data_IF_991435376270
#
_entry.id   IF_991435376270
#
_cell.length_a   1.000
_cell.length_b   1.000
_cell.length_c   1.000
_cell.angle_alpha   90.00
_cell.angle_beta   90.00
_cell.angle_gamma   90.00
#
_symmetry.space_group_name_H-M   'P 1'
#
loop_
_entity.id
_entity.type
_entity.pdbx_description
1 polymer ?
#
# COMPACT_ATOMS: atom_id res chain seq x y z
N UNK A 1 -60.13 25.83 30.64
CA UNK A 1 -59.37 26.77 30.60
C UNK A 1 -57.99 26.65 31.33
N UNK A 2 -57.22 26.84 30.39
CA UNK A 2 -56.34 28.15 30.07
C UNK A 2 -55.96 28.56 31.55
N UNK A 3 -54.32 29.30 31.52
CA UNK A 3 -53.37 29.46 30.59
C UNK A 3 -52.50 29.61 31.23
N UNK A 4 -51.18 29.60 30.68
CA UNK A 4 -49.67 29.23 31.11
C UNK A 4 -49.32 31.00 31.87
N UNK A 5 -48.34 30.93 32.78
CA UNK A 5 -46.95 31.28 32.32
C UNK A 5 -46.38 30.89 33.08
N UNK A 6 -44.69 31.19 32.52
CA UNK A 6 -43.63 30.63 32.95
C UNK A 6 -42.25 31.67 33.33
N UNK A 7 -41.52 31.10 35.09
CA UNK A 7 -39.99 31.43 34.57
C UNK A 7 -40.32 31.07 36.42
N UNK A 8 -38.80 30.66 36.53
CA UNK A 8 -37.61 30.04 35.83
C UNK A 8 -36.43 29.83 36.85
N UNK A 9 -35.31 29.32 36.15
CA UNK A 9 -34.21 28.99 36.53
C UNK A 9 -33.78 27.84 37.78
N UNK A 10 -33.88 26.45 36.90
CA UNK A 10 -33.04 25.23 36.81
C UNK A 10 -31.68 25.71 36.59
N UNK A 11 -30.43 25.96 37.24
CA UNK A 11 -28.82 25.52 36.80
C UNK A 11 -28.86 24.22 38.09
N UNK A 12 -28.01 23.17 37.31
CA UNK A 12 -27.65 22.10 38.04
C UNK A 12 -27.15 21.24 37.34
N UNK A 13 -25.98 21.62 36.53
CA UNK A 13 -24.88 20.40 35.93
C UNK A 13 -25.64 19.14 35.56
N UNK A 14 -25.65 19.28 34.30
CA UNK A 14 -25.22 18.34 32.98
C UNK A 14 -24.17 17.49 33.29
N UNK A 15 -23.32 16.87 33.89
CA UNK A 15 -22.68 16.29 33.63
C UNK A 15 -22.94 15.30 32.36
N UNK A 16 -22.32 15.53 31.03
CA UNK A 16 -22.21 15.30 29.90
C UNK A 16 -21.39 14.27 30.49
N UNK A 17 -21.80 12.67 30.63
CA UNK A 17 -21.10 11.95 30.29
C UNK A 17 -20.68 11.58 28.68
N UNK A 18 -19.05 12.04 28.59
CA UNK A 18 -18.21 12.06 26.97
C UNK A 18 -18.11 10.39 26.98
N UNK A 19 -19.78 9.94 26.36
CA UNK A 19 -20.01 8.48 25.81
C UNK A 19 -19.04 8.42 24.84
N UNK A 20 -17.44 8.26 24.81
CA UNK A 20 -16.53 7.36 23.79
C UNK A 20 -16.96 6.38 23.64
N UNK A 21 -18.01 6.23 22.83
CA UNK A 21 -18.54 5.07 21.72
C UNK A 21 -17.21 5.00 21.19
N UNK A 22 -16.10 3.90 21.66
CA UNK A 22 -15.18 3.34 21.09
C UNK A 22 -15.48 3.23 19.40
N UNK A 23 -15.00 4.36 18.35
CA UNK A 23 -15.04 3.78 17.01
C UNK A 23 -13.91 2.44 17.00
N UNK A 24 -14.91 1.26 17.61
CA UNK A 24 -14.47 0.00 16.93
C UNK A 24 -15.63 -0.37 15.80
N UNK A 25 -15.97 0.75 15.56
CA UNK A 25 -16.97 -0.01 14.37
C UNK A 25 -16.30 -0.18 13.39
N UNK A 26 -15.50 -1.14 12.73
CA UNK A 26 -15.05 -1.36 10.99
C UNK A 26 -14.32 -0.39 11.19
N UNK A 27 -12.78 -0.63 11.54
CA UNK A 27 -11.60 -0.51 11.23
C UNK A 27 -11.71 -1.34 9.93
N UNK A 28 -11.32 -0.71 9.04
CA UNK A 28 -10.83 -1.23 7.49
C UNK A 28 -9.82 -2.82 7.79
N UNK A 29 -10.97 -3.61 7.41
CA UNK A 29 -10.04 -5.18 7.40
C UNK A 29 -9.63 -5.60 5.98
N UNK A 30 -8.35 -5.21 5.60
CA UNK A 30 -7.64 -5.59 3.90
C UNK A 30 -7.61 -7.13 4.76
N UNK A 31 -7.92 -7.82 3.34
CA UNK A 31 -7.72 -9.41 2.98
C UNK A 31 -6.62 -9.51 1.77
N UNK A 32 -6.43 -10.56 1.55
CA UNK A 32 -5.75 -10.92 0.15
C UNK A 32 -6.57 -10.89 -0.97
N UNK A 33 -8.01 -10.45 -0.65
CA UNK A 33 -8.80 -9.87 -1.75
C UNK A 33 -9.12 -8.81 -2.06
N UNK A 34 -8.57 -7.66 -0.89
CA UNK A 34 -8.49 -6.52 -1.32
C UNK A 34 -6.84 -6.29 -2.35
N UNK A 35 -6.23 -6.63 -2.53
CA UNK A 35 -5.13 -6.54 -3.38
C UNK A 35 -5.62 -7.45 -4.63
N UNK A 36 -6.29 -7.59 -5.75
CA UNK A 36 -6.65 -8.21 -6.78
C UNK A 36 -6.79 -7.53 -8.06
N UNK A 37 -6.37 -8.16 -9.41
CA UNK A 37 -6.26 -6.99 -10.64
C UNK A 37 -5.03 -6.31 -10.86
N UNK A 38 -4.62 -5.39 -11.45
CA UNK A 38 -4.22 -4.85 -12.20
C UNK A 38 -3.50 -3.59 -12.26
N UNK A 39 -2.12 -3.42 -11.37
CA UNK A 39 -1.67 -1.89 -10.81
C UNK A 39 -0.64 -1.42 -11.99
N UNK A 40 -0.40 -0.51 -12.23
CA UNK A 40 0.96 0.09 -12.74
C UNK A 40 1.21 0.93 -11.64
N UNK A 41 2.66 0.90 -11.59
CA UNK A 41 3.66 1.20 -11.29
C UNK A 41 4.69 1.82 -12.17
N UNK A 42 4.99 3.15 -11.51
CA UNK A 42 6.39 3.59 -11.89
C UNK A 42 7.61 3.91 -11.18
N UNK A 43 8.39 3.68 -10.76
CA UNK A 43 9.07 4.15 -9.63
C UNK A 43 10.95 4.77 -10.31
N UNK A 44 11.74 5.33 -9.65
CA UNK A 44 13.07 6.04 -9.43
C UNK A 44 13.59 6.22 -8.57
N UNK A 45 14.88 5.89 -8.63
CA UNK A 45 15.87 6.21 -7.51
C UNK A 45 17.49 5.60 -7.48
N UNK A 46 17.74 5.11 -6.51
CA UNK A 46 19.28 4.73 -6.42
C UNK A 46 19.41 3.63 -6.16
N UNK A 47 19.89 2.46 -7.12
CA UNK A 47 20.95 1.21 -5.90
C UNK A 47 22.26 1.76 -5.19
N UNK A 48 22.41 1.46 -3.90
CA UNK A 48 23.49 1.57 -3.01
C UNK A 48 24.21 0.21 -3.00
N UNK A 49 25.37 0.04 -2.81
CA UNK A 49 26.17 -1.37 -2.37
C UNK A 49 25.43 -1.77 -1.49
N UNK A 50 25.22 -2.84 -1.66
CA UNK A 50 25.66 -4.10 -2.17
C UNK A 50 24.26 -4.58 -3.27
N UNK A 51 22.79 -3.77 -3.49
CA UNK A 51 22.00 -3.95 -4.00
C UNK A 51 22.56 -4.77 -5.59
N UNK A 52 21.92 -5.69 -5.65
CA UNK A 52 21.99 -5.77 -7.17
C UNK A 52 23.57 -6.40 -7.44
N UNK A 53 24.17 -6.81 -6.88
CA UNK A 53 25.92 -6.40 -7.29
C UNK A 53 26.23 -4.85 -7.54
N UNK A 54 25.60 -3.77 -7.22
CA UNK A 54 26.13 -2.28 -7.84
C UNK A 54 27.23 -2.37 -6.78
N UNK A 55 28.17 -1.47 -7.11
CA UNK A 55 29.36 -1.39 -6.97
C UNK A 55 29.45 -0.16 -5.95
N UNK A 56 28.66 0.61 -6.90
CA UNK A 56 28.86 2.63 -6.22
C UNK A 56 27.20 3.06 -6.80
N UNK A 57 26.61 3.89 -6.01
CA UNK A 57 25.47 4.44 -6.28
C UNK A 57 25.09 4.38 -8.00
N UNK A 58 24.30 3.99 -8.03
CA UNK A 58 23.99 3.58 -9.71
C UNK A 58 22.35 4.03 -9.66
N UNK A 59 21.89 5.36 -10.28
CA UNK A 59 20.15 5.45 -10.42
C UNK A 59 20.19 4.31 -11.18
N UNK A 60 18.86 4.21 -10.69
CA UNK A 60 17.71 3.21 -11.09
C UNK A 60 15.95 3.23 -11.70
N UNK A 61 15.16 3.15 -12.46
CA UNK A 61 14.36 3.18 -12.73
C UNK A 61 13.37 1.92 -13.18
N UNK A 62 12.19 1.81 -12.98
CA UNK A 62 11.30 0.71 -13.11
C UNK A 62 9.72 1.36 -13.49
N UNK A 63 9.38 0.48 -14.42
CA UNK A 63 8.21 0.88 -14.85
C UNK A 63 7.63 0.00 -15.59
N UNK A 64 5.97 -0.15 -14.87
CA UNK A 64 5.55 -1.63 -15.22
C UNK A 64 4.21 -2.14 -14.48
N UNK A 65 3.71 -3.19 -14.53
CA UNK A 65 2.12 -3.78 -13.63
C UNK A 65 2.49 -4.82 -13.21
N UNK A 66 1.93 -4.91 -11.73
CA UNK A 66 1.76 -5.86 -10.95
C UNK A 66 0.26 -6.70 -11.46
N UNK A 67 -0.14 -7.89 -11.16
CA UNK A 67 -1.00 -8.57 -11.77
C UNK A 67 -1.38 -8.79 -10.26
N UNK A 68 -1.98 -8.86 -9.09
CA UNK A 68 -2.45 -9.77 -7.68
C UNK A 68 -3.84 -10.23 -7.96
N UNK A 69 -3.87 -11.81 -7.78
CA UNK A 69 -4.73 -12.59 -7.96
C UNK A 69 -5.55 -12.86 -6.73
N UNK A 70 -5.64 -12.18 -5.53
CA UNK A 70 -6.61 -11.83 -4.47
C UNK A 70 -6.49 -13.23 -3.59
N UNK A 71 -5.41 -14.25 -3.77
CA UNK A 71 -4.99 -15.74 -3.22
C UNK A 71 -3.06 -15.71 -2.71
N UNK A 72 -2.50 -14.11 -2.50
CA UNK A 72 -1.90 -14.19 -1.93
C UNK A 72 -0.25 -14.32 -2.95
N UNK A 73 -0.95 -15.10 -4.33
CA UNK A 73 0.01 -15.01 -6.12
C UNK A 73 -0.25 -14.05 -6.51
N UNK A 74 1.17 -13.97 -7.88
CA UNK A 74 0.45 -12.45 -8.55
C UNK A 74 1.97 -12.63 -9.54
N UNK A 75 1.94 -11.63 -10.44
CA UNK A 75 2.97 -11.54 -11.07
C UNK A 75 3.27 -9.97 -11.57
N UNK A 76 4.79 -10.15 -11.56
CA UNK A 76 5.23 -8.63 -12.10
C UNK A 76 5.22 -8.55 -13.52
N UNK A 77 4.87 -7.48 -14.14
CA UNK A 77 5.82 -7.08 -15.18
C UNK A 77 6.46 -5.80 -15.46
N UNK A 78 8.24 -5.83 -16.12
CA UNK A 78 8.47 -4.88 -15.79
C UNK A 78 9.37 -4.60 -16.63
N UNK A 79 9.73 -3.50 -16.72
CA UNK A 79 11.14 -2.50 -18.10
C UNK A 79 11.71 -2.04 -16.99
N UNK A 80 13.24 -2.52 -16.61
CA UNK A 80 14.00 -2.05 -15.67
C UNK A 80 15.22 -1.58 -16.31
N UNK A 81 15.52 -0.32 -15.91
CA UNK A 81 16.87 0.28 -16.06
C UNK A 81 17.78 0.53 -14.99
N UNK A 82 18.98 0.59 -15.12
CA UNK A 82 20.00 0.48 -14.08
C UNK A 82 21.35 1.43 -15.23
N UNK A 83 21.72 2.59 -14.58
CA UNK A 83 23.11 3.24 -14.90
C UNK A 83 22.41 3.80 -16.35
N UNK A 84 21.08 4.31 -17.15
CA UNK A 84 21.00 4.59 -17.98
C UNK A 84 21.01 3.62 -18.91
N UNK A 85 21.00 2.15 -18.88
CA UNK A 85 20.91 0.71 -19.55
C UNK A 85 19.62 0.25 -19.37
N UNK A 86 18.82 -0.60 -20.41
CA UNK A 86 17.92 -1.29 -20.05
C UNK A 86 18.82 -2.94 -19.66
N UNK A 87 18.32 -3.22 -18.57
CA UNK A 87 18.56 -4.43 -18.02
C UNK A 87 17.92 -5.53 -18.13
N UNK A 88 16.47 -5.08 -18.30
CA UNK A 88 15.04 -6.03 -18.10
C UNK A 88 14.23 -5.00 -19.68
N UNK A 89 13.44 -5.82 -20.19
CA UNK A 89 12.67 -5.71 -20.82
C UNK A 89 11.25 -5.94 -21.27
N UNK A 90 9.99 -5.62 -20.42
CA UNK A 90 8.79 -6.17 -20.08
C UNK A 90 8.97 -7.43 -19.37
N UNK A 91 9.94 -7.78 -19.11
CA UNK A 91 10.16 -8.95 -18.20
C UNK A 91 8.76 -9.55 -17.49
N UNK A 92 8.44 -10.94 -16.86
CA UNK A 92 7.58 -11.23 -16.53
C UNK A 92 7.76 -11.99 -15.20
N UNK A 93 7.94 -11.76 -14.38
CA UNK A 93 8.31 -12.54 -12.92
C UNK A 93 7.21 -13.23 -11.97
N UNK A 94 7.15 -14.28 -11.69
CA UNK A 94 5.81 -14.35 -10.09
C UNK A 94 6.43 -13.20 -9.33
N UNK A 95 5.33 -12.94 -8.22
CA UNK A 95 5.21 -12.68 -6.76
C UNK A 95 4.42 -13.52 -6.07
N UNK A 96 4.76 -12.93 -4.79
CA UNK A 96 4.29 -13.62 -4.04
C UNK A 96 4.21 -12.53 -2.64
N UNK A 97 2.81 -12.11 -1.97
CA UNK A 97 2.62 -11.06 -1.38
C UNK A 97 1.93 -11.54 0.13
N UNK A 98 1.25 -10.81 1.15
CA UNK A 98 0.53 -11.16 2.45
C UNK A 98 0.09 -9.76 2.52
N UNK A 99 -1.31 -10.13 3.33
CA UNK A 99 -2.09 -8.95 3.60
C UNK A 99 -2.43 -8.78 4.83
N UNK A 100 -2.49 -8.03 5.78
CA UNK A 100 -2.41 -7.93 7.26
C UNK A 100 -3.80 -7.41 7.19
N UNK A 101 -4.49 -7.57 8.63
CA UNK A 101 -5.99 -7.52 8.50
C UNK A 101 -5.78 -5.41 9.02
N UNK A 102 -4.86 -5.01 8.81
CA UNK A 102 -4.47 -3.37 9.00
C UNK A 102 -4.33 -2.52 8.09
N UNK A 103 -4.18 -3.27 6.62
CA UNK A 103 -4.32 -2.87 5.47
C UNK A 103 -2.61 -2.90 5.17
N UNK A 104 -2.04 -3.83 6.40
CA UNK A 104 -0.52 -3.16 5.63
C UNK A 104 0.20 -4.55 4.99
N UNK A 105 1.45 -5.24 4.97
CA UNK A 105 1.74 -6.15 3.80
C UNK A 105 2.83 -6.28 3.20
N UNK A 106 3.31 -7.49 2.55
CA UNK A 106 4.69 -7.58 1.91
C UNK A 106 4.14 -8.11 0.48
N UNK A 107 4.99 -7.76 -0.57
CA UNK A 107 5.25 -8.43 -1.81
C UNK A 107 6.96 -8.75 -1.98
N UNK A 108 6.62 -9.92 -2.64
CA UNK A 108 8.49 -10.04 -3.06
C UNK A 108 7.92 -10.64 -4.27
N UNK A 109 8.89 -9.86 -5.40
CA UNK A 109 9.21 -10.54 -7.03
C UNK A 109 10.19 -11.77 -6.85
N UNK A 110 9.97 -12.44 -7.63
CA UNK A 110 11.09 -14.13 -7.66
C UNK A 110 12.29 -13.53 -8.45
N UNK A 111 13.23 -14.16 -7.47
CA UNK A 111 14.58 -13.36 -7.60
C UNK A 111 15.10 -11.84 -8.36
N UNK A 112 14.19 -10.94 -7.27
CA UNK A 112 14.06 -9.42 -7.77
C UNK A 112 13.70 -8.86 -6.06
N UNK A 113 13.37 -7.71 -6.35
CA UNK A 113 13.21 -7.77 -4.61
C UNK A 113 12.28 -7.67 -3.90
N UNK A 114 12.13 -7.09 -2.35
CA UNK A 114 11.09 -7.63 -1.50
C UNK A 114 10.73 -5.82 -1.14
N UNK A 115 9.14 -5.74 -0.96
CA UNK A 115 8.91 -4.54 -0.72
C UNK A 115 7.27 -4.13 0.68
N UNK A 116 7.48 -3.80 1.47
CA UNK A 116 6.64 -3.17 2.24
C UNK A 116 5.14 -2.52 1.65
N UNK A 117 4.57 -2.84 1.84
CA UNK A 117 3.04 -2.41 1.41
C UNK A 117 2.10 -1.36 2.30
N UNK A 118 1.48 -0.51 1.70
CA UNK A 118 0.49 0.03 3.01
C UNK A 118 -0.77 0.03 1.67
N UNK A 119 -1.64 -0.03 2.36
CA UNK A 119 -2.88 -1.11 1.17
C UNK A 119 -4.38 0.23 1.86
N UNK A 120 -4.72 0.82 0.27
CA UNK A 120 -6.15 1.54 0.45
C UNK A 120 -7.24 0.52 0.53
N UNK A 121 -8.05 0.41 2.02
CA UNK A 121 -8.93 -0.20 2.32
C UNK A 121 -9.93 -0.93 0.90
N UNK A 122 -10.25 -0.08 -0.04
CA UNK A 122 -11.09 -0.09 -0.96
C UNK A 122 -9.94 -0.63 -1.78
N UNK A 123 -8.91 -1.20 -1.95
CA UNK A 123 -7.70 -1.76 -2.89
C UNK A 123 -7.38 -0.99 -4.24
N UNK A 124 -7.86 0.17 -4.32
CA UNK A 124 -7.75 1.16 -5.72
C UNK A 124 -6.08 1.27 -5.90
N UNK A 125 -5.57 1.61 -4.49
CA UNK A 125 -4.05 1.99 -4.82
C UNK A 125 -3.23 1.03 -3.28
N UNK A 126 -2.02 1.05 -3.49
CA UNK A 126 -1.51 0.46 -2.24
C UNK A 126 0.17 1.95 -2.82
N UNK A 127 0.81 2.11 -1.42
CA UNK A 127 2.08 2.91 -1.31
C UNK A 127 2.71 1.59 -1.16
N UNK A 128 4.37 1.33 -1.85
CA UNK A 128 5.28 0.45 -1.53
C UNK A 128 6.75 1.09 -1.29
N UNK A 129 7.63 0.35 -0.44
CA UNK A 129 8.78 0.88 0.13
C UNK A 129 9.50 -0.28 -0.20
N UNK A 130 10.84 -0.61 -0.95
CA UNK A 130 11.69 -1.62 -0.50
C UNK A 130 12.32 -2.02 0.35
N UNK A 131 12.44 -3.22 0.77
CA UNK A 131 13.05 -3.80 2.13
C UNK A 131 14.22 -4.73 1.91
N UNK A 132 13.77 -5.17 0.96
CA UNK A 132 15.28 -5.71 0.38
C UNK A 132 15.41 -6.16 -1.51
N UNK A 133 16.84 -6.36 -1.62
CA UNK A 133 17.76 -6.21 -0.69
C UNK A 133 18.06 -5.15 -0.14
N UNK A 134 19.36 -4.98 0.65
CA UNK A 134 19.97 -3.72 1.53
C UNK A 134 20.23 -2.67 0.29
N UNK A 135 20.07 -1.51 0.33
CA UNK A 135 20.58 -0.65 -0.69
C UNK A 135 19.82 -0.50 -1.69
N UNK A 136 18.51 -0.94 -1.95
CA UNK A 136 17.56 -0.60 -2.50
C UNK A 136 16.46 0.65 -2.33
N UNK A 137 16.91 1.60 -2.89
CA UNK A 137 16.35 3.03 -2.48
C UNK A 137 15.51 3.19 -3.29
N UNK A 138 14.22 2.66 -3.10
CA UNK A 138 12.95 2.56 -3.70
C UNK A 138 11.82 2.92 -3.15
N UNK A 139 10.95 3.47 -3.54
CA UNK A 139 9.01 3.73 -3.17
C UNK A 139 8.23 3.99 -4.49
N UNK A 140 6.85 3.40 -4.21
CA UNK A 140 6.14 4.40 -5.25
C UNK A 140 4.68 3.78 -4.76
N UNK A 141 3.69 4.73 -5.02
CA UNK A 141 2.76 4.14 -5.31
C UNK A 141 1.92 3.94 -6.88
N UNK A 142 1.61 2.44 -6.27
CA UNK A 142 0.43 1.44 -7.33
C UNK A 142 -0.69 1.55 -7.54
N UNK A 143 -1.58 1.97 -8.46
CA UNK A 143 -2.92 2.11 -8.96
C UNK A 143 -3.58 1.07 -9.69
N UNK A 144 -4.83 0.60 -9.16
CA UNK A 144 -5.49 -0.50 -9.98
C UNK A 144 -5.73 0.18 -11.10
N UNK A 145 -5.64 -0.45 -11.87
CA UNK A 145 -6.71 -0.06 -13.39
C UNK A 145 -7.14 -1.18 -14.00
N UNK A 146 -7.46 -2.25 -13.78
CA UNK A 146 -7.79 -3.49 -13.77
C UNK A 146 -8.47 -4.27 -12.93
N UNK A 147 -9.57 -4.70 -12.65
CA UNK A 147 -10.28 -5.53 -11.78
C UNK A 147 -10.34 -7.26 -12.04
N UNK A 148 -9.97 -7.42 -13.79
CA UNK A 148 -9.83 -8.63 -14.30
C UNK A 148 -8.69 -9.09 -14.09
#
# INVERSE_FOLDING_TARGET
MDDRDRAGRHRGTLTVEQGYAGEKEHAPTCTLATLKGRYLFAVHGTLLPPAFGVTEPTPSDAAGFHIFNGDGTGRDTVTFRLGGETVLENEVLPLSYTVNADCTGSFTVTNGPSFGIFIAPDGESFVEISTAPQGNEVSDIARRVSRK
#
